data_IF_321541606057
#
_entry.id   IF_321541606057
#
_cell.length_a   1.000
_cell.length_b   1.000
_cell.length_c   1.000
_cell.angle_alpha   90.00
_cell.angle_beta   90.00
_cell.angle_gamma   90.00
#
_symmetry.space_group_name_H-M   'P 1'
#
loop_
_entity.id
_entity.type
_entity.pdbx_description
1 polymer ?
#
# COMPACT_ATOMS: atom_id res chain seq x y z
N UNK A 1 -0.44 -23.33 -7.26
CA UNK A 1 0.66 -23.01 -7.98
C UNK A 1 0.60 -21.72 -6.91
N UNK A 2 1.02 -21.27 -5.76
CA UNK A 2 0.55 -20.65 -5.08
C UNK A 2 1.47 -19.72 -4.23
N UNK A 3 3.08 -19.77 -4.65
CA UNK A 3 4.03 -19.34 -3.46
C UNK A 3 4.54 -17.92 -4.47
N UNK A 4 4.30 -17.47 -5.57
CA UNK A 4 4.66 -16.26 -6.43
C UNK A 4 3.98 -15.48 -5.57
N UNK A 5 2.64 -15.20 -5.36
CA UNK A 5 1.98 -14.25 -4.76
C UNK A 5 1.98 -13.59 -3.43
N UNK A 6 2.82 -14.81 -3.17
CA UNK A 6 3.24 -14.54 -1.24
C UNK A 6 4.59 -14.20 -1.27
N UNK A 7 5.30 -14.15 -1.70
CA UNK A 7 6.62 -13.38 -2.18
C UNK A 7 6.06 -11.80 -2.33
N UNK A 8 5.74 -11.55 -3.02
CA UNK A 8 5.18 -9.91 -3.64
C UNK A 8 4.31 -9.56 -2.19
N UNK A 9 3.25 -10.16 -1.61
CA UNK A 9 2.77 -9.97 -0.62
C UNK A 9 3.73 -9.93 0.88
N UNK A 10 4.75 -10.81 0.62
CA UNK A 10 6.15 -10.72 1.73
C UNK A 10 6.65 -9.33 1.67
N UNK A 11 6.67 -8.81 0.78
CA UNK A 11 7.68 -7.46 -0.18
C UNK A 11 7.01 -6.31 0.42
N UNK A 12 5.49 -6.59 0.26
CA UNK A 12 4.50 -5.42 0.47
C UNK A 12 4.28 -5.47 2.02
N UNK A 13 4.39 -6.68 2.54
CA UNK A 13 4.38 -6.78 4.32
C UNK A 13 5.69 -5.98 4.87
N UNK A 14 6.64 -6.54 3.88
CA UNK A 14 7.96 -5.63 4.46
C UNK A 14 8.16 -4.33 4.03
N UNK A 15 7.07 -3.87 3.42
CA UNK A 15 6.86 -2.52 2.87
C UNK A 15 6.17 -1.64 3.79
N UNK A 16 5.06 -1.82 4.80
CA UNK A 16 4.82 -1.05 5.44
C UNK A 16 4.54 -1.65 6.86
N UNK A 17 5.62 -1.81 7.59
CA UNK A 17 5.76 -1.31 9.16
C UNK A 17 7.09 -2.54 10.24
N UNK A 18 7.91 -3.28 9.25
CA UNK A 18 8.97 -3.77 10.04
C UNK A 18 10.34 -3.41 9.66
N UNK A 19 10.06 -2.16 10.13
CA UNK A 19 11.64 -1.22 10.48
C UNK A 19 12.59 -1.92 11.72
N UNK A 20 11.76 -1.99 12.21
CA UNK A 20 11.94 -3.33 13.50
C UNK A 20 12.80 -4.36 12.74
N UNK A 21 12.33 -5.27 12.27
CA UNK A 21 12.96 -6.12 11.61
C UNK A 21 14.00 -6.12 10.55
N UNK A 22 14.62 -5.58 10.17
CA UNK A 22 15.46 -4.54 9.22
C UNK A 22 16.27 -4.28 9.76
N UNK A 23 16.06 -3.55 11.01
CA UNK A 23 16.94 -3.33 12.21
C UNK A 23 17.62 -4.22 13.25
N UNK A 24 16.80 -5.14 13.33
CA UNK A 24 17.28 -6.55 13.92
C UNK A 24 18.23 -6.70 13.07
N UNK A 25 18.26 -7.14 12.13
CA UNK A 25 18.99 -7.94 11.32
C UNK A 25 20.05 -6.75 10.72
N UNK A 26 20.11 -5.92 10.65
CA UNK A 26 21.56 -5.19 10.63
C UNK A 26 22.32 -5.02 11.75
N UNK A 27 21.47 -4.95 12.98
CA UNK A 27 21.63 -5.15 15.09
C UNK A 27 22.76 -6.48 14.32
N UNK A 28 22.08 -7.79 14.43
CA UNK A 28 22.57 -9.08 14.26
C UNK A 28 23.85 -8.91 13.21
N UNK A 29 23.68 -8.57 12.29
CA UNK A 29 25.15 -8.81 11.47
C UNK A 29 26.42 -7.90 11.51
N UNK A 30 25.90 -6.56 12.06
CA UNK A 30 27.34 -5.55 12.55
C UNK A 30 27.65 -6.60 13.78
N UNK A 31 26.90 -6.66 14.39
CA UNK A 31 27.44 -7.65 16.31
C UNK A 31 28.42 -8.67 15.86
N UNK A 32 27.91 -9.85 14.16
CA UNK A 32 28.89 -10.54 13.86
C UNK A 32 29.69 -10.18 13.51
N UNK A 33 30.10 -8.93 12.66
CA UNK A 33 31.39 -8.56 11.93
C UNK A 33 32.05 -7.67 13.52
N UNK A 34 31.59 -7.25 14.44
CA UNK A 34 32.12 -7.09 15.77
C UNK A 34 33.06 -8.26 16.50
N UNK A 35 32.10 -9.16 16.42
CA UNK A 35 32.69 -10.66 16.98
C UNK A 35 33.90 -11.71 16.33
N UNK A 36 34.03 -10.74 14.46
CA UNK A 36 34.96 -11.29 13.72
C UNK A 36 36.09 -10.60 13.84
N UNK A 37 36.08 -9.18 14.67
CA UNK A 37 36.80 -8.33 14.26
C UNK A 37 37.00 -7.80 13.45
N UNK A 38 36.02 -7.85 12.25
CA UNK A 38 36.09 -6.95 11.19
C UNK A 38 35.80 -5.29 11.03
N UNK A 39 35.16 -5.08 12.51
CA UNK A 39 34.67 -4.04 12.66
C UNK A 39 34.91 -3.80 14.25
N UNK A 40 35.22 -2.79 14.64
CA UNK A 40 34.88 -2.13 16.41
C UNK A 40 33.35 -1.92 16.68
N UNK A 41 32.97 -1.76 17.58
CA UNK A 41 32.00 -1.15 18.20
C UNK A 41 31.22 -0.43 17.95
N UNK A 42 32.12 0.48 18.18
CA UNK A 42 31.92 2.38 18.06
C UNK A 42 31.49 2.53 16.11
N UNK A 43 31.95 1.78 14.96
CA UNK A 43 32.07 1.81 13.55
C UNK A 43 30.26 1.22 13.65
N UNK A 44 30.17 0.14 14.28
CA UNK A 44 28.95 -0.84 14.03
C UNK A 44 27.57 0.39 14.23
N UNK A 45 27.96 1.45 15.80
CA UNK A 45 26.84 1.43 16.02
C UNK A 45 27.00 2.51 14.88
N UNK A 46 27.70 3.36 14.55
CA UNK A 46 27.42 4.55 13.40
C UNK A 46 26.96 4.17 12.18
N UNK A 47 27.64 3.08 12.06
CA UNK A 47 26.90 1.76 10.41
C UNK A 47 25.20 2.20 10.39
N UNK A 48 25.14 1.59 11.87
CA UNK A 48 23.17 1.13 12.18
C UNK A 48 22.49 2.10 12.08
N UNK A 49 23.24 3.16 12.74
CA UNK A 49 22.46 4.71 12.78
C UNK A 49 22.39 5.54 11.17
N UNK A 50 23.52 5.68 11.05
CA UNK A 50 23.44 5.77 9.18
C UNK A 50 22.35 5.21 8.43
N UNK A 51 22.59 3.98 8.41
CA UNK A 51 21.32 3.25 7.32
C UNK A 51 19.90 3.35 7.96
N UNK A 52 20.28 3.53 9.52
CA UNK A 52 18.44 4.05 9.77
C UNK A 52 18.22 5.66 9.90
N UNK A 53 18.83 6.10 9.60
CA UNK A 53 18.52 7.58 9.15
C UNK A 53 18.25 7.82 7.83
N UNK A 54 18.97 6.96 6.88
CA UNK A 54 19.10 6.99 5.29
C UNK A 54 17.20 6.36 5.00
N UNK A 55 17.05 5.19 5.99
CA UNK A 55 15.47 4.72 5.59
C UNK A 55 15.02 5.59 5.79
N UNK A 56 14.52 6.35 6.85
CA UNK A 56 13.98 7.35 7.36
C UNK A 56 13.61 8.57 6.49
N UNK A 57 14.41 9.13 5.45
CA UNK A 57 14.62 9.93 4.67
C UNK A 57 13.53 9.98 3.19
N UNK A 58 13.28 8.21 3.31
CA UNK A 58 12.88 7.59 1.90
C UNK A 58 11.55 7.84 2.27
N UNK A 59 10.68 7.78 3.66
CA UNK A 59 9.85 6.91 3.50
C UNK A 59 8.31 8.14 3.02
N UNK A 60 8.64 9.71 3.13
CA UNK A 60 7.71 10.47 2.26
C UNK A 60 7.66 9.96 0.68
N UNK A 61 9.07 9.70 0.01
CA UNK A 61 8.77 9.54 -1.51
C UNK A 61 8.24 8.69 -1.84
N UNK A 62 8.28 7.14 -1.41
CA UNK A 62 7.66 6.19 -1.61
C UNK A 62 6.18 6.30 -1.04
N UNK A 63 5.80 7.05 -0.38
CA UNK A 63 4.29 6.92 -0.08
C UNK A 63 3.65 7.68 -1.19
N UNK A 64 4.21 9.00 -1.21
CA UNK A 64 3.61 9.99 -2.79
C UNK A 64 3.54 8.89 -4.02
N UNK A 65 5.08 7.92 -4.09
CA UNK A 65 5.00 7.30 -5.00
C UNK A 65 3.73 6.23 -5.03
N UNK A 66 3.83 5.26 -4.34
CA UNK A 66 2.79 4.21 -4.38
C UNK A 66 1.34 5.03 -4.12
N UNK A 67 0.89 6.30 -3.47
CA UNK A 67 -0.44 6.67 -3.80
C UNK A 67 -0.64 6.89 -5.35
N UNK A 68 0.36 7.57 -6.02
CA UNK A 68 0.04 8.00 -7.24
C UNK A 68 0.00 6.36 -8.08
N UNK A 69 0.89 5.51 -7.97
CA UNK A 69 0.89 4.03 -8.59
C UNK A 69 -0.25 3.23 -8.24
N UNK A 70 -0.82 3.64 -7.18
CA UNK A 70 -2.54 2.88 -6.29
C UNK A 70 -3.33 3.68 -7.48
N UNK A 71 -3.48 4.86 -7.25
CA UNK A 71 -4.49 5.71 -8.24
C UNK A 71 -4.71 5.08 -9.98
N UNK A 72 -3.09 5.38 -10.14
CA UNK A 72 -3.16 5.00 -11.32
C UNK A 72 -3.81 3.32 -11.99
N UNK A 73 -3.40 2.18 -10.98
CA UNK A 73 -4.16 0.82 -11.13
C UNK A 73 -5.65 1.06 -10.43
N UNK A 74 -5.90 1.87 -9.55
CA UNK A 74 -7.39 2.07 -9.25
C UNK A 74 -8.49 2.54 -10.44
N UNK A 75 -7.70 3.19 -11.50
CA UNK A 75 -8.00 3.91 -12.80
C UNK A 75 -7.70 2.58 -13.94
N UNK A 76 -7.20 1.93 -14.00
CA UNK A 76 -7.04 0.63 -14.66
C UNK A 76 -7.87 -0.46 -14.40
N UNK A 77 -7.96 -1.06 -13.47
CA UNK A 77 -8.33 -2.08 -12.91
C UNK A 77 -9.77 -2.03 -13.12
N UNK A 78 -10.69 -0.92 -13.62
CA UNK A 78 -11.99 -0.88 -13.95
C UNK A 78 -13.12 -1.31 -12.63
N UNK A 79 -12.73 -0.62 -11.37
CA UNK A 79 -13.42 -0.28 -10.07
C UNK A 79 -14.26 0.92 -10.37
N UNK A 80 -15.71 0.71 -10.63
CA UNK A 80 -16.45 1.89 -10.89
C UNK A 80 -16.30 3.25 -9.61
N UNK A 81 -15.75 4.27 -10.23
CA UNK A 81 -15.78 5.31 -9.23
C UNK A 81 -16.85 5.50 -8.17
N UNK A 82 -17.16 5.74 -6.52
CA UNK A 82 -18.31 5.56 -6.22
C UNK A 82 -19.43 6.95 -7.11
N UNK A 83 -18.37 8.01 -7.44
CA UNK A 83 -19.38 9.01 -8.69
C UNK A 83 -20.11 8.13 -9.47
N UNK A 84 -19.54 6.86 -10.46
CA UNK A 84 -20.02 6.30 -11.22
C UNK A 84 -21.20 5.91 -10.93
N UNK A 85 -21.16 5.23 -9.66
CA UNK A 85 -22.16 4.27 -8.94
C UNK A 85 -23.47 5.08 -8.59
N UNK A 86 -22.91 6.64 -8.34
CA UNK A 86 -24.05 7.51 -7.80
C UNK A 86 -24.96 8.03 -8.95
N UNK A 87 -24.26 8.20 -9.89
CA UNK A 87 -24.87 8.82 -11.21
C UNK A 87 -25.86 7.65 -11.77
N UNK A 88 -25.39 6.49 -11.35
CA UNK A 88 -26.34 5.13 -12.22
C UNK A 88 -27.16 5.40 -11.35
N UNK A 89 -27.01 5.16 -9.69
CA UNK A 89 -28.31 5.18 -8.53
C UNK A 89 -29.08 6.04 -8.84
N UNK A 90 -28.50 7.50 -9.25
CA UNK A 90 -29.92 8.45 -9.30
C UNK A 90 -30.35 8.30 -10.69
N UNK A 91 -29.62 7.68 -12.17
CA UNK A 91 -30.57 7.18 -13.14
C UNK A 91 -31.55 5.95 -12.94
N UNK A 92 -31.31 5.50 -12.32
CA UNK A 92 -32.15 4.14 -11.99
C UNK A 92 -32.82 4.62 -11.00
N UNK A 93 -33.20 5.55 -9.80
CA UNK A 93 -34.22 6.14 -9.09
C UNK A 93 -35.24 6.78 -9.89
N UNK A 94 -34.75 7.35 -11.04
CA UNK A 94 -35.54 8.18 -12.19
C UNK A 94 -36.51 7.28 -12.93
N UNK A 95 -35.51 6.10 -13.70
CA UNK A 95 -36.39 5.05 -14.24
C UNK A 95 -37.55 4.88 -13.35
N UNK A 96 -37.50 4.46 -12.05
CA UNK A 96 -38.40 3.98 -10.94
C UNK A 96 -39.42 4.74 -10.97
N UNK A 97 -39.37 5.74 -10.80
CA UNK A 97 -40.38 6.85 -10.54
C UNK A 97 -41.14 7.10 -11.65
N UNK A 98 -40.72 7.00 -12.95
CA UNK A 98 -40.98 6.98 -14.34
C UNK A 98 -42.05 5.82 -14.67
N UNK A 99 -41.26 4.62 -14.27
CA UNK A 99 -42.40 3.50 -14.47
C UNK A 99 -43.43 3.43 -13.60
N UNK A 100 -43.43 3.93 -12.20
CA UNK A 100 -44.50 4.00 -11.24
C UNK A 100 -45.52 5.14 -11.86
N UNK A 101 -45.25 6.11 -12.49
CA UNK A 101 -46.37 7.25 -13.08
C UNK A 101 -47.26 6.73 -14.38
N UNK A 102 -46.19 5.86 -14.89
CA UNK A 102 -46.83 4.87 -15.93
C UNK A 102 -48.06 4.17 -15.84
N UNK A 103 -47.79 3.03 -14.18
CA UNK A 103 -48.22 2.31 -14.12
C UNK A 103 -49.97 3.32 -13.09
N UNK A 104 -49.72 4.07 -12.21
CA UNK A 104 -50.85 5.01 -12.10
C UNK A 104 -51.42 5.92 -12.66
N UNK A 105 -51.00 5.78 -14.55
CA UNK A 105 -51.89 6.09 -15.46
C UNK A 105 -52.60 4.91 -16.18
N UNK A 106 -51.52 3.77 -16.08
CA UNK A 106 -52.66 2.67 -16.90
C UNK A 106 -54.26 2.21 -15.90
N UNK A 107 -54.10 2.48 -14.52
CA UNK A 107 -55.18 1.79 -13.64
C UNK A 107 -56.19 2.91 -13.51
N UNK A 108 -55.99 3.96 -14.68
CA UNK A 108 -57.35 5.29 -14.62
C UNK A 108 -58.01 4.58 -16.11
#
# INVERSE_FOLDING_TARGET
>A
MDNQNNLLRQLLMIGIGTTSLVAEKLQEATDQWVKDGTMNTEQAKRFVDDMMQGLRLDHTSLEDLMQRQFRNLMQDVGVPRQSELDELRGRLDRLERQVRDLENRLWR
#
